data_IF_648767447913
#
_entry.id   IF_648767447913
#
_cell.length_a   1.000
_cell.length_b   1.000
_cell.length_c   1.000
_cell.angle_alpha   90.00
_cell.angle_beta   90.00
_cell.angle_gamma   90.00
#
_symmetry.space_group_name_H-M   'P 1'
#
loop_
_entity.id
_entity.type
_entity.pdbx_description
1 polymer ?
#
# COMPACT_ATOMS: atom_id res chain seq x y z
N UNK A 1 -11.72 -45.03 3.30
CA UNK A 1 -10.47 -44.44 3.02
C UNK A 1 -10.72 -42.64 2.58
N UNK A 2 -11.68 -42.17 2.31
CA UNK A 2 -11.92 -40.76 1.73
C UNK A 2 -11.91 -39.64 2.90
N UNK A 3 -12.47 -40.49 4.66
CA UNK A 3 -12.86 -39.48 5.50
C UNK A 3 -10.99 -39.02 6.28
N UNK A 4 -10.60 -40.06 6.23
CA UNK A 4 -9.27 -39.77 6.65
C UNK A 4 -8.18 -38.72 6.05
N UNK A 5 -8.17 -39.11 4.91
CA UNK A 5 -7.29 -37.46 3.87
C UNK A 5 -7.83 -36.24 4.12
N UNK A 6 -9.07 -36.32 4.02
CA UNK A 6 -9.96 -35.01 4.86
C UNK A 6 -9.55 -34.58 5.59
N UNK A 7 -9.76 -35.24 6.93
CA UNK A 7 -9.17 -34.98 8.68
C UNK A 7 -7.44 -34.23 7.92
N UNK A 8 -6.64 -35.69 7.64
CA UNK A 8 -5.41 -34.93 7.44
C UNK A 8 -5.65 -33.66 6.48
N UNK A 9 -5.73 -33.59 5.53
CA UNK A 9 -6.00 -31.99 4.76
C UNK A 9 -6.13 -31.05 5.84
N UNK A 10 -7.18 -31.35 6.28
CA UNK A 10 -7.82 -30.21 7.64
C UNK A 10 -6.72 -29.85 8.18
N UNK A 11 -6.39 -30.47 8.94
CA UNK A 11 -5.34 -30.52 10.04
C UNK A 11 -3.63 -29.80 9.48
N UNK A 12 -3.35 -30.29 8.25
CA UNK A 12 -2.27 -29.51 7.86
C UNK A 12 -2.50 -28.00 7.17
N UNK A 13 -3.35 -27.67 6.73
CA UNK A 13 -4.19 -26.22 6.46
C UNK A 13 -4.13 -25.68 7.78
N UNK A 14 -4.67 -25.88 8.63
CA UNK A 14 -4.78 -25.26 9.98
C UNK A 14 -3.53 -24.91 10.65
N UNK A 15 -2.30 -26.24 10.68
CA UNK A 15 -1.68 -25.92 11.33
C UNK A 15 -0.66 -24.99 10.32
N UNK A 16 -0.19 -25.10 9.27
CA UNK A 16 0.06 -23.58 7.98
C UNK A 16 -0.23 -22.57 8.47
N UNK A 17 -1.24 -22.58 8.74
CA UNK A 17 -1.80 -21.19 9.28
C UNK A 17 -1.56 -21.07 10.26
N UNK A 18 -1.81 -21.77 11.64
CA UNK A 18 -0.54 -21.43 12.68
C UNK A 18 0.19 -21.01 12.67
N UNK A 19 1.13 -21.74 12.37
CA UNK A 19 2.82 -21.28 11.91
C UNK A 19 2.60 -20.23 11.05
N UNK A 20 2.35 -19.93 10.00
CA UNK A 20 2.36 -18.82 9.16
C UNK A 20 1.84 -17.50 10.37
N UNK A 21 0.81 -17.39 11.05
CA UNK A 21 0.40 -16.46 12.12
C UNK A 21 2.00 -16.02 13.07
N UNK A 22 2.51 -17.12 13.51
CA UNK A 22 3.31 -17.55 15.06
C UNK A 22 5.20 -16.97 14.03
N UNK A 23 4.99 -16.99 12.77
CA UNK A 23 6.50 -16.65 12.51
C UNK A 23 6.24 -15.08 12.05
N UNK A 24 4.89 -14.75 11.69
CA UNK A 24 4.77 -13.58 11.97
C UNK A 24 4.51 -12.68 12.95
N UNK A 25 4.37 -12.96 13.87
CA UNK A 25 4.34 -12.25 15.41
C UNK A 25 5.43 -12.35 15.74
N UNK A 26 6.51 -13.54 15.19
CA UNK A 26 7.88 -13.19 16.04
C UNK A 26 8.58 -12.47 15.30
N UNK A 27 8.23 -12.39 13.72
CA UNK A 27 9.06 -11.15 13.20
C UNK A 27 8.69 -9.93 13.62
N UNK A 28 7.25 -9.74 13.90
CA UNK A 28 7.32 -8.17 14.34
C UNK A 28 7.68 -7.94 15.66
N UNK A 29 8.21 -8.88 16.88
CA UNK A 29 9.06 -8.74 18.12
C UNK A 29 10.55 -8.85 18.05
N UNK A 30 11.47 -9.17 16.99
CA UNK A 30 12.61 -9.47 16.58
C UNK A 30 13.28 -7.86 17.01
N UNK A 31 13.56 -7.51 18.33
CA UNK A 31 14.51 -6.50 18.14
C UNK A 31 16.02 -6.13 17.16
N UNK A 32 15.48 -5.28 16.05
CA UNK A 32 16.55 -4.56 15.38
C UNK A 32 17.63 -4.04 15.95
N UNK A 33 18.70 -5.02 16.28
CA UNK A 33 20.01 -4.54 16.42
C UNK A 33 20.84 -4.05 15.53
N UNK A 34 20.48 -2.47 15.21
CA UNK A 34 21.81 -1.89 14.30
C UNK A 34 23.06 -1.25 15.22
N UNK A 35 24.11 -2.64 14.75
CA UNK A 35 25.65 -2.45 15.09
C UNK A 35 26.19 -1.63 14.45
N UNK A 36 26.49 -0.56 15.66
CA UNK A 36 26.71 0.85 15.47
C UNK A 36 28.26 1.38 16.18
N UNK A 37 29.03 0.29 15.99
CA UNK A 37 30.34 0.39 16.33
C UNK A 37 31.22 1.60 15.71
N UNK A 38 31.56 2.75 16.43
CA UNK A 38 32.47 3.51 16.37
C UNK A 38 32.27 4.85 15.74
N UNK A 39 31.09 5.76 16.50
CA UNK A 39 31.01 7.36 16.10
C UNK A 39 30.17 7.80 17.13
N UNK A 40 31.00 9.10 18.02
CA UNK A 40 30.07 9.37 18.80
C UNK A 40 29.20 10.51 18.36
N UNK A 41 27.87 9.86 18.37
CA UNK A 41 26.84 10.68 17.71
C UNK A 41 25.87 11.54 18.71
N UNK A 42 26.19 12.84 18.48
CA UNK A 42 24.89 13.24 19.03
C UNK A 42 23.86 12.54 18.54
N UNK A 43 22.62 12.91 19.70
CA UNK A 43 21.21 12.10 19.12
C UNK A 43 20.91 12.60 18.09
N UNK A 44 21.46 11.73 16.75
CA UNK A 44 20.59 11.59 15.71
C UNK A 44 19.29 11.50 15.47
N UNK A 45 18.72 12.84 15.62
CA UNK A 45 17.06 13.15 15.48
C UNK A 45 16.63 12.34 13.83
N UNK A 46 16.10 10.98 14.21
CA UNK A 46 15.59 10.68 12.90
C UNK A 46 15.42 11.28 12.35
N UNK A 47 15.62 10.77 11.20
CA UNK A 47 15.64 11.88 9.30
C UNK A 47 14.25 11.43 9.28
N UNK A 48 13.36 12.19 8.83
CA UNK A 48 12.05 12.33 8.57
C UNK A 48 11.59 10.93 7.06
N UNK A 49 11.32 9.76 7.80
CA UNK A 49 10.64 8.88 7.05
C UNK A 49 9.47 8.12 7.07
N UNK A 50 9.03 7.30 6.40
CA UNK A 50 7.84 6.54 6.34
C UNK A 50 7.82 5.35 5.30
N UNK A 51 7.50 4.24 5.99
CA UNK A 51 7.00 3.15 5.25
C UNK A 51 5.58 2.63 5.72
N UNK A 52 4.74 2.84 5.05
CA UNK A 52 3.57 2.50 5.26
C UNK A 52 2.98 0.97 4.04
N UNK A 53 2.06 -0.10 4.61
CA UNK A 53 1.48 -1.07 3.83
C UNK A 53 0.17 -0.40 4.36
N UNK A 54 -0.95 -1.70 3.52
CA UNK A 54 -1.87 -1.30 3.45
C UNK A 54 -2.55 -1.92 4.35
N UNK A 55 -3.85 -1.60 5.09
CA UNK A 55 -4.70 -2.40 6.04
C UNK A 55 -5.89 -2.76 5.22
N UNK A 56 -5.73 -4.52 5.31
CA UNK A 56 -7.04 -4.35 5.39
C UNK A 56 -8.91 -4.10 6.17
N UNK A 57 -9.24 -3.32 4.94
CA UNK A 57 -10.29 -2.96 6.29
C UNK A 57 -11.81 -3.89 6.09
N UNK A 58 -12.08 -5.15 5.44
CA UNK A 58 -12.87 -5.55 5.88
C UNK A 58 -12.60 -6.30 6.97
N UNK A 59 -11.53 -6.56 7.71
CA UNK A 59 -11.74 -7.06 9.00
C UNK A 59 -11.98 -6.06 9.88
N UNK A 60 -12.22 -4.94 9.92
CA UNK A 60 -12.43 -3.85 10.86
C UNK A 60 -14.03 -3.00 10.86
N UNK A 61 -14.54 -3.69 9.77
CA UNK A 61 -15.98 -3.16 9.85
C UNK A 61 -16.19 -1.34 8.85
N UNK A 62 -14.99 -0.96 8.62
CA UNK A 62 -15.24 0.52 8.17
C UNK A 62 -15.77 0.84 6.89
N UNK A 63 -16.88 1.50 6.43
CA UNK A 63 -17.57 1.60 4.87
C UNK A 63 -16.49 1.91 4.34
N UNK A 64 -15.86 0.88 3.44
CA UNK A 64 -15.10 0.95 2.10
C UNK A 64 -16.05 1.00 0.90
N UNK A 65 -16.47 2.46 1.19
CA UNK A 65 -17.10 3.25 -0.07
C UNK A 65 -16.43 4.16 -0.56
N UNK A 66 -16.04 3.81 -1.62
CA UNK A 66 -14.73 4.64 -2.23
C UNK A 66 -15.35 6.47 -2.52
N UNK A 67 -14.88 7.20 -1.85
CA UNK A 67 -15.19 8.18 -1.75
C UNK A 67 -14.65 9.22 -2.47
N UNK A 68 -15.51 9.50 -3.69
CA UNK A 68 -14.68 10.36 -5.06
C UNK A 68 -14.22 11.28 -4.22
N UNK A 69 -12.99 11.70 -4.58
CA UNK A 69 -12.21 13.06 -4.17
C UNK A 69 -12.57 14.38 -5.44
N UNK A 70 -13.29 15.27 -5.09
CA UNK A 70 -13.63 16.35 -6.01
C UNK A 70 -12.50 17.14 -6.78
N UNK A 71 -11.77 17.57 -7.50
CA UNK A 71 -10.76 17.94 -7.98
C UNK A 71 -9.34 16.79 -8.72
N UNK A 72 -9.82 15.62 -8.03
CA UNK A 72 -8.87 14.34 -8.99
C UNK A 72 -8.71 14.13 -10.53
N UNK A 73 -8.23 13.94 -11.10
CA UNK A 73 -8.54 12.95 -12.83
C UNK A 73 -9.38 11.99 -12.56
N UNK A 74 -10.80 11.73 -13.34
CA UNK A 74 -11.02 10.38 -13.10
C UNK A 74 -10.28 9.21 -12.94
N UNK A 75 -9.47 9.19 -13.84
CA UNK A 75 -8.87 7.58 -13.67
C UNK A 75 -7.67 7.43 -12.06
N UNK A 76 -8.34 8.46 -11.35
CA UNK A 76 -7.28 8.47 -9.92
C UNK A 76 -8.23 9.55 -8.86
N UNK A 77 -9.48 9.07 -8.91
CA UNK A 77 -10.53 9.77 -8.12
C UNK A 77 -10.28 9.38 -6.48
N UNK A 78 -9.94 8.06 -6.39
CA UNK A 78 -10.02 7.00 -4.96
C UNK A 78 -9.52 7.15 -4.27
N UNK A 79 -8.92 7.88 -3.19
CA UNK A 79 -7.86 7.67 -2.46
C UNK A 79 -7.63 6.73 -1.42
N UNK A 80 -6.79 6.44 -1.37
CA UNK A 80 -6.08 4.99 -0.22
C UNK A 80 -6.05 5.58 0.83
N UNK A 81 -6.68 5.07 1.65
CA UNK A 81 -7.03 5.72 3.18
C UNK A 81 -6.62 4.91 4.41
N UNK A 82 -6.60 3.35 3.55
CA UNK A 82 -5.93 2.45 4.83
C UNK A 82 -4.56 1.82 5.02
N UNK A 83 -4.07 3.15 4.86
CA UNK A 83 -2.30 3.19 5.66
C UNK A 83 -1.85 2.98 6.97
N UNK A 84 -1.13 1.83 7.07
CA UNK A 84 -0.87 1.83 8.39
C UNK A 84 0.84 2.03 8.68
N UNK A 85 1.40 1.76 9.99
CA UNK A 85 2.55 2.11 10.59
C UNK A 85 2.94 0.49 11.37
N UNK A 86 1.92 -0.30 11.35
CA UNK A 86 1.72 -1.45 12.48
C UNK A 86 2.14 -3.01 12.04
N UNK A 87 2.70 -2.75 10.60
CA UNK A 87 2.67 -4.00 10.01
C UNK A 87 4.38 -4.34 10.09
N UNK A 88 4.45 -5.41 9.63
CA UNK A 88 6.08 -5.87 9.41
C UNK A 88 6.81 -4.96 8.79
N UNK A 89 7.78 -4.23 9.44
CA UNK A 89 8.55 -2.96 8.32
C UNK A 89 8.04 -1.73 8.50
N UNK A 90 7.27 -2.00 8.58
CA UNK A 90 6.18 -0.69 8.83
C UNK A 90 6.77 0.30 9.79
N UNK A 91 6.86 2.02 9.22
CA UNK A 91 7.51 2.60 10.40
C UNK A 91 6.84 4.13 9.83
N UNK A 92 7.11 5.10 11.17
CA UNK A 92 6.69 6.44 10.58
C UNK A 92 7.72 7.32 11.41
N UNK A 93 8.94 7.90 11.02
CA UNK A 93 9.42 8.54 11.72
C UNK A 93 9.62 10.31 11.46
N UNK A 94 9.25 11.00 12.59
CA UNK A 94 9.08 12.57 12.03
C UNK A 94 8.40 12.56 10.91
N UNK A 95 7.64 11.87 10.73
CA UNK A 95 6.19 12.47 9.81
C UNK A 95 4.87 12.10 10.97
N UNK A 96 3.76 12.35 9.92
CA UNK A 96 2.55 12.13 10.39
C UNK A 96 1.64 11.75 9.61
N UNK A 97 0.62 10.67 9.99
CA UNK A 97 -0.40 9.97 8.93
C UNK A 97 -1.83 10.19 9.10
N UNK A 98 -2.65 11.16 8.46
CA UNK A 98 -3.65 11.84 8.41
C UNK A 98 -4.69 11.45 7.23
N UNK A 99 -5.87 10.77 7.68
CA UNK A 99 -7.06 10.20 6.56
C UNK A 99 -6.06 9.50 4.92
N UNK A 100 -5.16 8.91 5.51
CA UNK A 100 -4.06 8.35 4.34
C UNK A 100 -3.14 9.31 4.15
N UNK A 101 -3.06 10.49 4.34
CA UNK A 101 -2.20 11.45 3.78
C UNK A 101 -0.57 11.06 4.83
N UNK A 102 0.17 11.62 4.07
CA UNK A 102 1.33 11.67 4.83
C UNK A 102 2.17 13.13 4.94
N UNK A 103 2.48 14.11 5.68
CA UNK A 103 2.34 14.85 6.47
C UNK A 103 3.66 15.23 6.25
N UNK A 104 4.63 16.46 5.21
CA UNK A 104 5.72 16.38 5.28
C UNK A 104 6.39 17.33 7.04
N UNK A 105 7.13 16.56 7.60
CA UNK A 105 7.46 17.73 8.68
C UNK A 105 8.61 19.12 8.77
N UNK A 106 9.33 19.18 7.13
CA UNK A 106 10.42 20.16 7.36
C UNK A 106 10.45 20.21 5.85
N UNK A 107 11.36 21.05 5.24
CA UNK A 107 11.40 21.62 4.00
C UNK A 107 12.92 20.79 3.47
N UNK A 108 13.08 20.02 2.42
CA UNK A 108 13.99 19.03 1.64
C UNK A 108 13.42 18.40 0.40
N UNK A 109 14.59 17.97 0.08
CA UNK A 109 14.26 16.45 -1.23
C UNK A 109 14.24 15.38 -0.30
N UNK A 110 12.85 15.05 -1.31
CA UNK A 110 12.41 13.20 -0.37
C UNK A 110 12.48 12.57 -1.68
N UNK A 111 13.13 11.37 -1.58
CA UNK A 111 12.55 10.46 -2.35
C UNK A 111 11.00 9.61 -2.00
N UNK A 112 9.90 9.46 -3.21
CA UNK A 112 8.78 9.39 -2.56
C UNK A 112 8.50 7.96 -3.44
N UNK A 113 7.82 6.76 -3.04
CA UNK A 113 7.86 5.96 -3.59
C UNK A 113 6.18 4.87 -3.33
N UNK A 114 5.54 4.55 -4.24
CA UNK A 114 4.64 3.97 -3.78
C UNK A 114 4.39 2.09 -4.76
N UNK A 115 3.96 1.67 -4.29
CA UNK A 115 3.65 0.13 -4.73
C UNK A 115 1.44 -0.12 -4.64
N UNK A 116 0.90 -0.35 -5.50
CA UNK A 116 -0.56 -1.30 -5.10
C UNK A 116 -0.46 -2.11 -6.10
N UNK A 117 -0.80 -2.68 -5.44
CA UNK A 117 -0.89 -4.50 -5.64
C UNK A 117 -2.55 -4.95 -6.31
N UNK A 118 -2.65 -4.67 -7.55
CA UNK A 118 -4.51 -4.86 -8.29
C UNK A 118 -4.44 -6.23 -8.39
N UNK A 119 -5.40 -6.95 -7.65
CA UNK A 119 -6.07 -8.06 -7.68
C UNK A 119 -7.39 -8.45 -8.27
N UNK A 120 -7.60 -8.97 -9.11
CA UNK A 120 -9.04 -9.55 -10.17
C UNK A 120 -9.45 -10.74 -9.10
N UNK A 121 -10.87 -10.59 -8.71
CA UNK A 121 -11.02 -12.10 -8.30
C UNK A 121 -11.57 -12.93 -9.75
N UNK A 122 -11.40 -13.94 -10.05
CA UNK A 122 -12.13 -14.52 -11.08
C UNK A 122 -13.37 -14.62 -11.72
N UNK A 123 -13.66 -14.18 -12.91
CA UNK A 123 -15.26 -14.08 -13.71
C UNK A 123 -15.80 -15.21 -13.32
N UNK A 124 -15.08 -16.47 -12.92
CA UNK A 124 -15.84 -18.17 -12.73
C UNK A 124 -16.57 -17.78 -11.38
N UNK A 125 -16.47 -16.68 -10.54
CA UNK A 125 -17.87 -16.61 -9.79
C UNK A 125 -18.85 -15.83 -9.93
N UNK A 126 -18.64 -15.30 -11.48
CA UNK A 126 -20.35 -13.74 -11.57
C UNK A 126 -20.98 -15.06 -12.93
N UNK A 127 -21.73 -15.59 -12.60
CA UNK A 127 -22.61 -16.61 -13.55
C UNK A 127 -23.26 -14.94 -14.71
N UNK A 128 -22.76 -13.99 -15.16
CA UNK A 128 -23.05 -12.96 -16.50
C UNK A 128 -22.06 -12.64 -17.42
N UNK A 129 -22.65 -12.17 -18.34
CA UNK A 129 -21.50 -11.94 -19.88
C UNK A 129 -20.88 -10.52 -19.67
N UNK A 130 -20.30 -11.43 -18.75
CA UNK A 130 -18.64 -10.53 -18.97
C UNK A 130 -17.86 -10.59 -19.85
N UNK A 131 -18.36 -9.94 -21.39
CA UNK A 131 -17.16 -9.47 -22.48
C UNK A 131 -15.87 -9.02 -21.65
N UNK A 132 -14.62 -9.05 -22.48
CA UNK A 132 -13.36 -8.87 -22.04
C UNK A 132 -13.13 -7.46 -21.85
N UNK A 133 -13.45 -7.13 -20.01
CA UNK A 133 -13.04 -5.91 -19.81
C UNK A 133 -11.90 -5.19 -19.62
N UNK A 134 -11.49 -4.49 -20.80
CA UNK A 134 -10.09 -4.05 -20.45
C UNK A 134 -10.16 -3.28 -19.46
N UNK A 135 -9.09 -3.39 -18.32
CA UNK A 135 -9.35 -3.08 -16.99
C UNK A 135 -7.85 -2.18 -17.10
N UNK A 136 -8.22 -0.37 -16.68
CA UNK A 136 -7.31 0.09 -16.66
C UNK A 136 -7.04 0.54 -15.42
N UNK A 137 -5.44 -0.26 -14.69
CA UNK A 137 -5.20 -0.36 -13.83
C UNK A 137 -4.79 1.46 -13.41
N UNK A 138 -4.88 1.69 -12.44
CA UNK A 138 -3.96 3.31 -12.20
C UNK A 138 -3.76 4.03 -10.98
N UNK A 139 -2.28 3.77 -11.12
CA UNK A 139 -2.13 4.02 -10.07
C UNK A 139 -1.20 6.07 -9.59
N UNK A 140 -1.83 7.01 -8.71
CA UNK A 140 -1.60 8.18 -9.23
C UNK A 140 -1.12 8.54 -7.41
N UNK A 141 0.26 9.15 -7.52
CA UNK A 141 0.19 9.97 -5.97
C UNK A 141 0.47 11.85 -6.16
N UNK A 142 -0.41 12.25 -5.35
CA UNK A 142 -0.57 13.43 -5.37
C UNK A 142 0.36 14.42 -4.19
N UNK A 143 0.37 15.51 -4.21
CA UNK A 143 1.04 16.32 -2.98
C UNK A 143 0.17 17.57 -3.18
N UNK A 144 -0.59 17.66 -2.00
CA UNK A 144 -1.70 19.17 -1.39
C UNK A 144 -0.68 20.01 -0.85
N UNK A 145 -1.02 21.07 -0.93
CA UNK A 145 -0.39 21.91 -0.31
C UNK A 145 -1.16 23.36 -0.46
N UNK A 146 -0.43 24.85 -0.18
CA UNK A 146 -1.43 25.93 -0.10
C UNK A 146 -1.97 26.35 -1.65
N UNK A 147 -1.65 25.57 -2.18
CA UNK A 147 -2.55 25.74 -3.54
C UNK A 147 -3.97 24.81 -3.94
N UNK A 148 -4.66 25.75 -4.38
CA UNK A 148 -6.28 25.19 -4.51
C UNK A 148 -6.66 23.69 -4.82
N UNK A 149 -5.97 23.15 -5.68
CA UNK A 149 -5.93 21.66 -6.31
C UNK A 149 -4.98 21.19 -6.00
N UNK A 150 -5.07 19.96 -5.74
CA UNK A 150 -3.68 18.60 -5.53
C UNK A 150 -3.12 18.58 -6.68
N UNK A 151 -1.79 18.42 -6.65
CA UNK A 151 -0.88 18.35 -7.50
C UNK A 151 -0.22 16.66 -7.65
N UNK A 152 -0.45 16.49 -9.12
CA UNK A 152 0.19 14.91 -9.16
C UNK A 152 1.82 15.09 -9.71
N UNK A 153 2.50 14.33 -8.76
CA UNK A 153 3.77 14.30 -8.48
C UNK A 153 4.19 12.70 -9.93
N UNK A 154 3.24 11.90 -9.46
CA UNK A 154 3.63 10.25 -10.13
C UNK A 154 2.05 10.27 -10.56
N UNK A 155 2.41 9.19 -11.99
CA UNK A 155 1.15 8.38 -12.31
C UNK A 155 1.77 7.40 -13.34
N UNK A 156 1.39 6.08 -12.47
CA UNK A 156 1.68 4.51 -12.86
C UNK A 156 0.38 3.97 -14.06
N UNK A 157 0.25 3.56 -15.10
CA UNK A 157 -0.60 3.16 -15.85
C UNK A 157 -0.21 1.36 -16.27
N UNK A 158 -0.82 0.60 -15.92
CA UNK A 158 -1.27 -0.64 -16.66
C UNK A 158 -2.33 -1.11 -17.29
N UNK A 159 -2.35 -1.19 -18.19
CA UNK A 159 -3.39 -1.73 -19.38
C UNK A 159 -3.32 -3.34 -19.42
N UNK A 160 -4.26 -4.00 -19.34
CA UNK A 160 -4.21 -5.74 -19.47
C UNK A 160 -5.91 -5.85 -19.85
N UNK A 161 -5.29 -6.76 -21.09
CA UNK A 161 -6.67 -7.81 -21.55
C UNK A 161 -5.98 -9.30 -20.47
N UNK A 162 -7.12 -9.33 -20.33
CA UNK A 162 -7.18 -10.57 -19.10
C UNK A 162 -8.27 -11.95 -19.90
N UNK A 163 -7.53 -12.98 -20.26
CA UNK A 163 -8.01 -14.12 -20.88
C UNK A 163 -9.24 -14.50 -19.85
N UNK A 164 -10.41 -14.81 -20.80
CA UNK A 164 -11.55 -14.74 -20.20
C UNK A 164 -11.80 -16.14 -19.41
N UNK A 165 -10.93 -16.75 -19.46
CA UNK A 165 -10.76 -18.14 -18.57
C UNK A 165 -9.56 -18.03 -17.19
N UNK A 166 -8.98 -16.48 -17.39
CA UNK A 166 -8.24 -16.62 -16.16
C UNK A 166 -8.37 -16.53 -14.82
N UNK A 167 -8.30 -17.84 -13.95
CA UNK A 167 -8.04 -18.19 -12.93
C UNK A 167 -7.87 -16.70 -12.11
N UNK A 168 -6.71 -16.00 -12.53
CA UNK A 168 -6.51 -14.39 -11.28
C UNK A 168 -6.17 -13.59 -12.58
N UNK A 169 -5.72 -12.45 -12.38
CA UNK A 169 -5.54 -11.11 -12.78
C UNK A 169 -4.90 -10.38 -11.92
N UNK A 170 -3.59 -10.01 -12.02
CA UNK A 170 -2.82 -9.93 -10.91
C UNK A 170 -1.59 -8.99 -11.65
N UNK A 171 -1.23 -7.79 -10.84
CA UNK A 171 -0.82 -6.29 -12.07
C UNK A 171 -0.27 -5.48 -10.20
N UNK A 172 1.17 -5.54 -10.23
CA UNK A 172 1.64 -4.87 -9.01
C UNK A 172 2.26 -3.50 -9.79
N UNK A 173 1.55 -2.01 -9.48
CA UNK A 173 2.31 -0.93 -10.27
C UNK A 173 3.03 0.14 -9.08
N UNK A 174 4.37 -0.06 -9.72
CA UNK A 174 5.47 0.69 -8.48
C UNK A 174 5.84 2.02 -9.08
N UNK A 175 5.89 2.95 -8.49
CA UNK A 175 6.30 4.10 -9.28
C UNK A 175 7.58 4.40 -7.55
N UNK A 176 8.38 5.86 -7.96
CA UNK A 176 9.17 6.46 -7.39
C UNK A 176 9.90 7.84 -8.01
N UNK A 177 10.64 8.61 -7.41
CA UNK A 177 10.77 9.77 -7.97
C UNK A 177 11.06 10.94 -6.99
N UNK A 178 12.07 11.80 -7.13
CA UNK A 178 12.71 12.63 -6.16
C UNK A 178 12.27 13.98 -6.77
N UNK A 179 11.46 14.67 -5.35
CA UNK A 179 10.69 16.14 -5.27
C UNK A 179 10.89 16.73 -4.33
N UNK A 180 10.97 18.14 -4.59
CA UNK A 180 10.93 19.63 -3.47
C UNK A 180 9.84 19.16 -2.64
N UNK A 181 10.16 19.07 -1.22
CA UNK A 181 8.81 19.44 -0.24
C UNK A 181 8.72 20.76 0.68
N UNK A 182 8.11 20.94 1.28
CA UNK A 182 8.14 21.60 1.78
C UNK A 182 7.50 21.49 3.26
N UNK A 183 7.68 22.10 4.15
CA UNK A 183 6.51 21.15 5.62
C UNK A 183 5.36 22.07 5.37
N UNK A 184 4.64 21.05 6.01
CA UNK A 184 3.00 20.79 5.79
C UNK A 184 2.44 20.30 4.44
N UNK A 185 3.39 20.40 3.52
CA UNK A 185 2.89 19.41 2.09
C UNK A 185 2.03 18.27 3.21
N UNK A 186 1.20 17.28 1.79
CA UNK A 186 0.14 16.68 2.44
C UNK A 186 0.47 15.77 0.55
N UNK A 187 1.14 14.72 1.54
CA UNK A 187 1.35 13.61 0.13
C UNK A 187 0.65 12.44 -0.05
N UNK A 188 0.13 11.91 -0.92
CA UNK A 188 -1.27 10.74 -0.67
C UNK A 188 -1.04 10.01 -2.19
N UNK A 189 -1.64 8.90 -2.47
CA UNK A 189 -1.52 8.04 -2.90
C UNK A 189 -3.26 7.37 -3.03
N UNK A 190 -3.82 7.40 -4.88
CA UNK A 190 -5.34 7.36 -5.04
C UNK A 190 -4.93 6.35 -6.71
N UNK A 191 -5.86 5.98 -7.06
CA UNK A 191 -6.44 4.98 -7.60
C UNK A 191 -7.66 4.71 -8.50
N UNK A 192 -7.43 3.93 -9.30
CA UNK A 192 -8.78 3.78 -10.60
C UNK A 192 -9.77 2.69 -10.12
N UNK A 193 -9.08 1.94 -9.42
CA UNK A 193 -9.92 0.61 -9.26
C UNK A 193 -10.06 0.09 -7.65
N UNK A 194 -10.38 1.22 -6.63
CA UNK A 194 -9.85 0.39 -4.70
C UNK A 194 -10.43 -0.94 -4.35
N UNK A 195 -11.48 -1.28 -5.23
CA UNK A 195 -11.87 -2.69 -4.96
C UNK A 195 -11.17 -4.04 -5.64
N UNK A 196 -10.05 -3.91 -6.28
CA UNK A 196 -9.00 -4.41 -6.88
C UNK A 196 -7.99 -3.95 -6.08
N UNK A 197 -7.50 -3.23 -5.66
CA UNK A 197 -6.27 -3.37 -4.67
C UNK A 197 -6.77 -4.64 -3.17
N UNK A 198 -5.59 -4.90 -3.45
CA UNK A 198 -4.99 -6.20 -2.09
C UNK A 198 -4.42 -5.71 -1.51
N UNK A 199 -4.94 -5.55 -0.34
CA UNK A 199 -4.46 -5.15 1.28
C UNK A 199 -3.50 -6.12 1.64
N UNK A 200 -2.78 -7.20 1.18
CA UNK A 200 -2.12 -8.40 1.96
C UNK A 200 -1.15 -7.67 2.45
N UNK A 201 -0.51 -7.87 3.60
CA UNK A 201 0.12 -6.70 4.67
C UNK A 201 1.81 -6.41 3.81
N UNK A 202 1.95 -7.03 2.85
CA UNK A 202 3.46 -6.62 2.15
C UNK A 202 3.14 -5.92 0.63
N UNK A 203 1.63 -6.39 0.46
CA UNK A 203 1.79 -6.54 -1.30
C UNK A 203 1.53 -4.76 -1.75
N UNK A 204 0.71 -3.95 -1.37
CA UNK A 204 0.88 -2.53 -1.70
C UNK A 204 1.49 -1.75 -0.02
N UNK A 205 2.27 -0.58 -0.60
CA UNK A 205 2.97 0.34 0.30
C UNK A 205 3.01 1.77 -0.23
N UNK A 206 3.07 2.55 0.62
CA UNK A 206 3.32 3.95 0.45
C UNK A 206 4.57 4.46 1.38
N UNK A 207 5.57 5.16 0.82
CA UNK A 207 6.99 5.73 1.86
C UNK A 207 7.25 6.75 1.23
N UNK A 208 8.24 7.53 1.76
CA UNK A 208 9.19 8.73 2.05
C UNK A 208 10.30 8.70 2.60
N UNK A 209 11.31 8.96 2.30
CA UNK A 209 12.24 10.04 3.19
C UNK A 209 13.18 10.83 2.35
N UNK A 210 13.40 11.71 3.49
CA UNK A 210 14.26 12.78 3.04
C UNK A 210 15.91 12.23 2.83
N UNK A 211 15.86 12.63 1.84
CA UNK A 211 17.60 13.53 1.22
C UNK A 211 18.31 13.80 2.11
N UNK A 212 19.95 13.92 2.63
CA UNK A 212 20.35 15.11 3.16
C UNK A 212 21.65 14.97 1.53
N UNK A 213 21.17 15.94 1.24
CA UNK A 213 21.92 16.67 0.36
C UNK A 213 23.47 17.47 0.92
#
# INVERSE_FOLDING_TARGET
MKLAEGIKAYISKVTENIISKQTFIEARNMPRIFNTSGSKLSPVTQRPSAHLTLRDTNSQGFPSYPSNTPGLHQSCRHVVRSWANQSFGAHLHNMTLTNGKLRVPQDGRYYLYSQVYFRYPSPAASDGDQRSVSHQLVQCVYKKTSYPSPIQLLKGVGTKCWAPDAEYALHSVYQGGLFELRAGDELFVSVSSPTMVNADDSSSYFGAFRLDL
#
